data_IF_621760552494
#
_entry.id   IF_621760552494
#
_cell.length_a   1.000
_cell.length_b   1.000
_cell.length_c   1.000
_cell.angle_alpha   90.00
_cell.angle_beta   90.00
_cell.angle_gamma   90.00
#
_symmetry.space_group_name_H-M   'P 1'
#
loop_
_entity.id
_entity.type
_entity.pdbx_description
1 polymer ?
#
# COMPACT_ATOMS: atom_id res chain seq x y z
N UNK A 1 -15.15 -0.41 50.81
CA UNK A 1 -14.70 -1.72 49.49
C UNK A 1 -13.33 -1.55 48.88
N UNK A 2 -12.59 -2.01 48.86
CA UNK A 2 -11.05 -1.46 48.46
C UNK A 2 -11.14 -2.32 47.34
N UNK A 3 -10.85 -1.50 46.34
CA UNK A 3 -10.68 -1.22 44.70
C UNK A 3 -9.68 -2.94 44.61
N UNK A 4 -9.92 -3.87 44.35
CA UNK A 4 -9.64 -4.92 43.61
C UNK A 4 -7.84 -4.81 42.41
N UNK A 5 -7.09 -4.98 42.59
CA UNK A 5 -5.75 -4.51 41.70
C UNK A 5 -6.12 -4.92 39.81
N UNK A 6 -6.12 -4.22 39.02
CA UNK A 6 -6.23 -3.86 37.72
C UNK A 6 -5.19 -3.04 37.39
N UNK A 7 -4.85 -3.92 36.07
CA UNK A 7 -3.37 -3.69 34.96
C UNK A 7 -3.74 -4.00 34.01
N UNK A 8 -3.47 -3.04 32.75
CA UNK A 8 -3.51 -3.09 31.55
C UNK A 8 -2.07 -3.96 30.73
N UNK A 9 -2.08 -4.57 30.29
CA UNK A 9 -1.23 -5.22 29.51
C UNK A 9 -0.95 -5.04 27.85
N UNK A 10 -0.18 -4.92 27.01
CA UNK A 10 0.53 -4.94 26.07
C UNK A 10 0.96 -5.95 25.38
N UNK A 11 -0.17 -6.73 24.30
CA UNK A 11 0.73 -8.37 24.07
C UNK A 11 1.44 -7.87 22.57
N UNK A 12 2.81 -8.35 22.65
CA UNK A 12 3.10 -8.70 21.30
C UNK A 12 4.74 -7.73 21.86
N UNK A 13 4.77 -6.81 22.58
CA UNK A 13 6.46 -6.43 23.11
C UNK A 13 6.44 -6.89 24.91
N UNK A 14 7.58 -7.88 24.79
CA UNK A 14 7.81 -8.51 26.04
C UNK A 14 7.03 -8.09 27.57
N UNK A 15 5.66 -8.85 27.57
CA UNK A 15 4.52 -8.58 28.52
C UNK A 15 5.16 -7.54 29.50
N UNK A 16 4.72 -6.16 29.54
CA UNK A 16 5.43 -5.26 30.47
C UNK A 16 4.35 -4.58 31.19
N UNK A 17 3.72 -4.54 32.00
CA UNK A 17 2.65 -3.25 32.49
C UNK A 17 2.88 -2.03 32.18
N UNK A 18 2.08 -1.61 31.74
CA UNK A 18 1.74 -0.02 31.12
C UNK A 18 1.42 0.90 32.23
N UNK A 19 2.42 1.95 32.84
CA UNK A 19 2.41 2.30 33.69
C UNK A 19 0.94 3.21 33.79
N UNK A 20 0.41 3.21 34.56
CA UNK A 20 -0.81 4.18 35.03
C UNK A 20 -0.37 5.21 36.06
N UNK A 21 -0.57 6.28 35.23
CA UNK A 21 -0.51 7.93 35.61
C UNK A 21 -1.55 8.13 35.95
N UNK A 22 -1.59 8.14 37.83
CA UNK A 22 -2.41 8.60 38.59
C UNK A 22 -4.09 9.05 37.93
N UNK A 23 -5.07 8.92 37.88
CA UNK A 23 -6.69 9.45 37.73
C UNK A 23 -6.45 9.97 38.76
N UNK A 24 -6.46 11.38 38.77
CA UNK A 24 -7.45 12.40 39.39
C UNK A 24 -8.75 12.49 38.69
N UNK A 25 -9.40 11.89 39.48
CA UNK A 25 -10.67 12.41 39.40
C UNK A 25 -11.33 13.46 39.98
N UNK A 26 -11.67 14.70 39.58
CA UNK A 26 -12.42 15.91 39.91
C UNK A 26 -13.23 16.47 38.53
N UNK A 27 -14.63 16.10 39.19
CA UNK A 27 -15.76 16.53 38.64
C UNK A 27 -16.35 17.52 37.21
N UNK A 28 -16.63 17.27 36.61
CA UNK A 28 -17.60 17.97 35.86
C UNK A 28 -18.28 19.31 35.93
N UNK A 29 -18.18 20.28 35.45
CA UNK A 29 -18.84 21.24 35.17
C UNK A 29 -18.07 22.58 35.40
N UNK A 30 -17.81 23.14 33.82
CA UNK A 30 -18.33 24.80 33.36
C UNK A 30 -18.34 25.11 32.22
N UNK A 31 -19.36 25.08 31.57
CA UNK A 31 -20.09 25.64 30.42
C UNK A 31 -19.48 27.19 30.01
N UNK A 32 -18.79 27.43 28.85
CA UNK A 32 -18.96 29.03 28.36
C UNK A 32 -18.53 28.85 26.92
N UNK A 33 -19.85 28.95 25.89
CA UNK A 33 -19.99 29.27 24.71
C UNK A 33 -19.51 30.39 24.22
N UNK A 34 -18.46 30.93 24.09
CA UNK A 34 -18.07 31.29 22.19
C UNK A 34 -16.49 31.72 22.21
N UNK A 35 -15.99 30.64 21.03
CA UNK A 35 -15.24 31.52 20.23
C UNK A 35 -15.95 30.41 18.54
N UNK A 36 -16.89 31.38 18.00
CA UNK A 36 -17.42 30.91 16.60
C UNK A 36 -15.85 31.77 15.85
N UNK A 37 -15.78 30.26 14.42
CA UNK A 37 -16.37 31.10 13.47
C UNK A 37 -15.80 30.50 12.44
N UNK A 38 -16.63 29.93 11.28
CA UNK A 38 -16.05 29.28 9.83
C UNK A 38 -15.16 28.70 9.31
N UNK A 39 -15.07 28.19 8.42
CA UNK A 39 -16.14 27.72 6.90
C UNK A 39 -16.00 26.43 6.70
N UNK A 40 -17.23 25.73 6.57
CA UNK A 40 -18.13 25.32 5.32
C UNK A 40 -17.15 25.08 4.21
N UNK A 41 -17.41 23.48 4.18
CA UNK A 41 -18.31 22.95 2.84
C UNK A 41 -18.65 21.54 2.91
N UNK A 42 -19.63 21.41 3.59
CA UNK A 42 -20.56 19.84 2.52
C UNK A 42 -21.57 20.37 2.26
N UNK A 43 -22.29 20.22 1.32
CA UNK A 43 -22.67 18.43 0.74
C UNK A 43 -22.98 18.88 -1.11
N UNK A 44 -22.86 17.58 -1.46
CA UNK A 44 -23.17 17.32 -2.79
C UNK A 44 -22.59 16.10 -3.69
N UNK A 45 -22.52 14.72 -3.37
CA UNK A 45 -23.42 13.91 -4.15
C UNK A 45 -22.77 13.14 -5.29
N UNK A 46 -23.32 11.47 -5.75
CA UNK A 46 -24.35 11.40 -5.80
C UNK A 46 -24.01 9.62 -5.73
N UNK A 47 -25.14 9.12 -5.56
CA UNK A 47 -25.54 7.55 -5.85
C UNK A 47 -24.52 7.05 -6.54
N UNK A 48 -24.04 5.48 -6.73
CA UNK A 48 -23.43 4.54 -7.56
C UNK A 48 -24.17 3.54 -6.68
N UNK A 49 -24.81 2.63 -7.48
CA UNK A 49 -25.20 1.05 -6.89
C UNK A 49 -24.70 0.05 -7.11
N UNK A 50 -24.30 -0.86 -5.82
CA UNK A 50 -24.05 -1.84 -6.18
C UNK A 50 -22.03 -2.34 -7.07
N UNK A 51 -21.18 -3.03 -5.71
CA UNK A 51 -21.24 -3.79 -5.27
C UNK A 51 -20.72 -4.27 -3.93
N UNK A 52 -22.52 -3.92 -2.82
CA UNK A 52 -21.45 -4.90 -1.88
C UNK A 52 -21.45 -5.93 -1.39
N UNK A 53 -20.35 -6.89 -1.94
CA UNK A 53 -20.05 -7.77 -1.10
C UNK A 53 -19.53 -6.90 0.34
N UNK A 54 -20.15 -7.23 1.39
CA UNK A 54 -20.15 -7.08 2.78
C UNK A 54 -19.65 -8.22 2.71
N UNK A 55 -18.37 -8.36 3.67
CA UNK A 55 -18.13 -10.09 4.29
C UNK A 55 -19.05 -9.99 5.35
N UNK A 56 -19.79 -11.14 4.69
CA UNK A 56 -20.83 -11.25 6.22
C UNK A 56 -20.05 -11.59 7.51
N UNK A 57 -20.78 -10.91 8.18
CA UNK A 57 -20.24 -11.11 10.25
C UNK A 57 -20.35 -12.74 9.97
N UNK A 58 -18.88 -13.10 10.14
CA UNK A 58 -18.98 -14.86 10.35
C UNK A 58 -19.61 -14.65 11.79
N UNK A 59 -20.85 -14.89 12.11
CA UNK A 59 -21.26 -15.72 13.17
C UNK A 59 -21.00 -16.94 13.36
N UNK A 60 -19.15 -16.86 14.07
CA UNK A 60 -18.96 -18.63 14.82
C UNK A 60 -19.26 -18.28 15.73
N UNK A 61 -20.59 -18.82 15.84
CA UNK A 61 -21.31 -19.46 17.12
C UNK A 61 -20.57 -20.68 17.47
N UNK A 62 -19.35 -20.90 17.33
CA UNK A 62 -18.65 -22.38 17.69
C UNK A 62 -18.88 -22.18 19.23
N UNK A 63 -19.55 -23.13 19.98
CA UNK A 63 -19.54 -23.45 21.19
C UNK A 63 -18.10 -23.95 21.76
N UNK A 64 -17.14 -22.64 22.06
CA UNK A 64 -15.71 -22.89 22.53
C UNK A 64 -16.13 -24.08 23.78
N UNK A 65 -15.56 -24.44 24.58
CA UNK A 65 -16.09 -25.58 25.22
C UNK A 65 -14.27 -25.25 25.62
N UNK A 66 -14.53 -24.50 26.95
CA UNK A 66 -13.41 -23.74 27.76
C UNK A 66 -12.92 -24.72 28.55
N UNK A 67 -11.81 -25.18 28.89
CA UNK A 67 -11.39 -26.02 29.18
C UNK A 67 -10.60 -26.18 30.61
N UNK A 68 -9.97 -26.77 31.42
CA UNK A 68 -9.21 -26.52 32.67
C UNK A 68 -7.67 -26.23 32.41
N UNK A 69 -7.53 -24.96 32.50
CA UNK A 69 -5.49 -24.60 32.24
C UNK A 69 -5.07 -24.98 33.53
N UNK A 70 -3.70 -25.64 33.34
CA UNK A 70 -2.78 -26.19 34.40
C UNK A 70 -1.96 -24.71 34.08
N UNK A 71 -1.13 -24.00 35.04
CA UNK A 71 0.10 -23.64 34.73
C UNK A 71 0.80 -23.72 35.74
N UNK A 72 1.99 -23.11 35.76
CA UNK A 72 2.95 -23.93 36.68
C UNK A 72 2.57 -23.34 38.62
N UNK A 73 2.18 -21.76 38.61
CA UNK A 73 2.04 -21.12 39.53
C UNK A 73 0.34 -21.39 40.14
N UNK A 74 -0.64 -21.84 39.12
CA UNK A 74 -1.98 -21.55 39.41
C UNK A 74 -2.62 -22.67 38.32
N UNK A 75 -3.70 -22.80 38.89
CA UNK A 75 -5.19 -23.21 37.97
C UNK A 75 -6.22 -22.50 37.39
N UNK A 76 -6.71 -22.14 36.48
CA UNK A 76 -7.31 -21.80 35.62
C UNK A 76 -9.21 -22.64 35.05
N UNK A 77 -9.86 -22.63 36.26
CA UNK A 77 -11.34 -22.86 36.02
C UNK A 77 -12.28 -22.41 34.81
N UNK A 78 -12.80 -23.02 33.86
CA UNK A 78 -13.78 -22.60 33.42
C UNK A 78 -15.06 -21.88 33.99
N UNK A 79 -15.84 -21.03 33.06
CA UNK A 79 -16.61 -20.42 33.65
C UNK A 79 -18.22 -21.12 33.48
N UNK A 80 -18.83 -21.56 34.38
CA UNK A 80 -20.07 -22.57 34.42
C UNK A 80 -21.21 -21.82 32.99
N UNK A 81 -20.99 -22.68 32.16
CA UNK A 81 -21.47 -22.65 30.93
C UNK A 81 -23.03 -22.22 30.86
N UNK A 82 -23.85 -22.27 32.17
CA UNK A 82 -24.80 -22.28 32.26
C UNK A 82 -25.32 -20.23 32.58
N UNK A 83 -24.49 -19.82 32.71
CA UNK A 83 -24.24 -18.20 32.65
C UNK A 83 -23.63 -17.30 31.90
N UNK A 84 -24.54 -16.17 31.37
CA UNK A 84 -24.48 -15.18 30.55
C UNK A 84 -22.73 -15.19 30.18
N UNK A 85 -22.58 -15.22 29.40
CA UNK A 85 -21.17 -14.76 28.75
C UNK A 85 -20.80 -12.88 29.47
N UNK A 86 -19.62 -13.36 29.90
CA UNK A 86 -19.18 -11.74 30.11
C UNK A 86 -19.18 -10.40 29.47
N UNK A 87 -19.43 -9.44 29.38
CA UNK A 87 -19.68 -8.49 28.84
C UNK A 87 -18.51 -7.84 28.52
N UNK A 88 -18.66 -8.08 27.04
CA UNK A 88 -16.98 -7.56 26.06
C UNK A 88 -17.27 -5.67 25.62
N UNK A 89 -16.42 -4.95 25.66
CA UNK A 89 -16.42 -3.95 24.78
C UNK A 89 -16.06 -4.11 23.93
N UNK A 90 -16.89 -3.27 22.75
CA UNK A 90 -16.33 -2.98 21.33
C UNK A 90 -14.80 -2.56 20.79
N UNK A 91 -14.34 -3.87 20.06
CA UNK A 91 -12.83 -3.66 20.04
C UNK A 91 -12.15 -2.19 19.32
N UNK A 92 -11.41 -1.64 19.90
CA UNK A 92 -11.21 0.10 19.41
C UNK A 92 -10.13 -0.07 18.54
N UNK A 93 -10.11 0.87 17.46
CA UNK A 93 -9.14 0.93 15.96
C UNK A 93 -7.83 0.75 16.57
N UNK A 94 -6.95 -0.38 16.14
CA UNK A 94 -5.58 -0.59 16.39
C UNK A 94 -5.43 -1.37 17.86
N UNK A 95 -6.30 -1.94 18.35
CA UNK A 95 -5.87 -2.60 19.86
C UNK A 95 -5.01 -3.62 20.06
N UNK A 96 -4.14 -3.67 20.30
CA UNK A 96 -3.06 -4.44 20.92
C UNK A 96 -3.23 -4.62 22.26
N UNK A 97 -3.76 -4.02 23.15
CA UNK A 97 -3.97 -3.91 24.68
C UNK A 97 -4.79 -4.86 25.27
N UNK A 98 -4.84 -5.39 26.47
CA UNK A 98 -6.18 -5.77 27.13
C UNK A 98 -5.77 -5.24 28.25
N UNK A 99 -7.27 -5.31 28.98
CA UNK A 99 -7.55 -5.34 30.87
C UNK A 99 -7.43 -6.40 31.30
N UNK A 100 -6.84 -6.73 32.35
CA UNK A 100 -7.14 -7.42 33.02
C UNK A 100 -7.11 -7.33 34.32
N UNK A 101 -8.20 -7.69 34.90
CA UNK A 101 -9.21 -7.86 36.37
C UNK A 101 -9.34 -8.77 37.22
N UNK A 102 -9.65 -9.07 38.41
CA UNK A 102 -10.45 -9.59 39.04
C UNK A 102 -9.21 -10.48 39.28
N UNK A 103 -8.45 -10.09 39.62
CA UNK A 103 -7.28 -10.90 40.33
C UNK A 103 -7.06 -11.82 41.97
N UNK A 104 -6.59 -12.34 41.99
CA UNK A 104 -6.38 -12.57 43.77
C UNK A 104 -5.61 -11.65 43.94
N UNK A 105 -5.52 -11.35 45.61
CA UNK A 105 -4.89 -10.73 46.44
C UNK A 105 -3.09 -10.97 46.27
N UNK A 106 -2.53 -12.31 46.49
CA UNK A 106 -1.21 -12.21 46.24
C UNK A 106 -0.95 -12.75 44.87
N UNK A 107 -1.96 -11.90 44.14
CA UNK A 107 -1.42 -12.32 42.42
C UNK A 107 -0.04 -11.07 42.23
N UNK A 108 1.01 -11.88 41.65
CA UNK A 108 2.63 -11.57 41.33
C UNK A 108 2.51 -11.61 40.40
N UNK A 109 3.12 -10.34 39.41
CA UNK A 109 3.03 -9.76 37.96
C UNK A 109 3.17 -10.96 37.48
N UNK A 110 4.46 -12.00 37.76
CA UNK A 110 5.02 -12.97 36.80
C UNK A 110 4.11 -14.40 36.83
N UNK A 111 2.79 -14.00 37.59
CA UNK A 111 1.53 -14.87 37.69
C UNK A 111 0.56 -14.79 36.31
N UNK A 112 0.88 -13.33 35.82
CA UNK A 112 -0.40 -12.54 34.97
C UNK A 112 0.55 -13.19 33.91
N UNK A 113 1.71 -12.52 33.52
CA UNK A 113 2.35 -13.01 32.47
C UNK A 113 2.71 -14.27 32.08
N UNK A 114 2.61 -15.60 32.65
CA UNK A 114 2.46 -16.70 32.89
C UNK A 114 1.15 -16.97 32.08
N UNK A 115 0.09 -17.12 32.95
CA UNK A 115 -1.40 -16.96 32.17
C UNK A 115 -1.46 -16.64 31.10
N UNK A 116 -0.98 -15.07 30.74
CA UNK A 116 -1.30 -14.51 29.54
C UNK A 116 -0.27 -14.90 28.92
N UNK A 117 1.08 -15.35 28.98
CA UNK A 117 1.85 -15.44 27.94
C UNK A 117 1.31 -17.29 27.15
N UNK A 118 1.10 -18.11 27.94
CA UNK A 118 -0.04 -18.92 27.05
C UNK A 118 -1.07 -19.00 26.08
N UNK A 119 -1.12 -17.85 25.83
CA UNK A 119 -2.35 -17.15 24.73
C UNK A 119 -1.71 -15.73 23.91
N UNK A 120 0.02 -15.74 24.56
CA UNK A 120 0.54 -14.38 24.08
C UNK A 120 1.10 -14.26 22.58
N UNK A 121 0.58 -15.72 21.57
CA UNK A 121 1.19 -15.51 20.38
C UNK A 121 0.63 -14.13 19.76
N UNK A 122 2.17 -13.79 19.24
CA UNK A 122 2.17 -12.04 18.68
C UNK A 122 0.62 -12.29 17.56
N UNK A 123 -0.06 -11.01 17.63
CA UNK A 123 -1.49 -10.46 17.60
C UNK A 123 -2.99 -10.74 18.13
N UNK A 124 -2.94 -11.86 18.59
CA UNK A 124 -4.15 -12.12 19.49
C UNK A 124 -4.44 -11.98 20.90
N UNK A 125 -5.32 -10.40 20.70
CA UNK A 125 -6.22 -9.76 21.49
C UNK A 125 -7.44 -10.50 22.05
N UNK A 126 -7.56 -10.91 20.74
CA UNK A 126 -8.77 -12.18 20.78
C UNK A 126 -8.31 -13.09 21.36
N UNK A 127 -7.45 -13.79 21.20
CA UNK A 127 -7.56 -15.11 22.19
C UNK A 127 -7.20 -14.89 23.89
N UNK A 128 -6.73 -13.81 23.89
CA UNK A 128 -6.56 -12.86 25.14
C UNK A 128 -7.49 -12.96 26.15
N UNK A 129 -9.22 -12.31 25.62
CA UNK A 129 -10.14 -12.36 26.00
C UNK A 129 -11.30 -13.69 26.01
N UNK A 130 -10.46 -14.93 25.85
CA UNK A 130 -11.01 -16.28 26.13
C UNK A 130 -10.51 -16.86 27.19
N UNK A 131 -9.75 -15.83 28.49
CA UNK A 131 -9.44 -16.32 29.61
C UNK A 131 -10.69 -15.28 30.74
N UNK A 132 -11.42 -14.29 29.88
CA UNK A 132 -12.41 -13.78 30.42
C UNK A 132 -13.40 -14.79 31.16
N UNK A 133 -14.01 -14.86 32.47
CA UNK A 133 -14.68 -15.44 33.58
C UNK A 133 -14.07 -16.79 33.97
N UNK A 134 -12.85 -17.13 33.56
CA UNK A 134 -12.03 -17.84 34.60
C UNK A 134 -12.05 -17.70 35.54
N UNK A 135 -12.10 -18.41 36.17
CA UNK A 135 -11.66 -18.53 37.89
C UNK A 135 -10.60 -19.40 37.83
N UNK A 136 -9.61 -18.29 38.58
CA UNK A 136 -7.98 -18.54 38.81
C UNK A 136 -7.69 -19.16 40.36
N UNK A 137 -6.83 -19.88 40.45
CA UNK A 137 -6.69 -20.46 41.91
C UNK A 137 -4.98 -20.50 42.27
N UNK A 138 -4.28 -20.05 43.17
CA UNK A 138 -2.78 -20.10 43.19
C UNK A 138 -2.54 -21.44 43.70
N UNK A 139 -1.59 -22.25 43.21
CA UNK A 139 -1.51 -23.35 44.07
C UNK A 139 -2.40 -24.03 43.99
N UNK A 140 -2.23 -24.85 45.46
CA UNK A 140 -3.27 -26.04 45.87
C UNK A 140 -3.98 -25.26 46.78
N UNK A 141 -3.87 -23.77 47.06
CA UNK A 141 -5.09 -23.04 48.00
C UNK A 141 -6.12 -22.83 47.55
N UNK A 142 -7.19 -22.80 48.71
CA UNK A 142 -7.98 -23.00 48.64
C UNK A 142 -9.03 -21.54 49.13
N UNK A 143 -7.76 -20.83 50.08
CA UNK A 143 -8.05 -19.87 50.65
C UNK A 143 -8.54 -18.36 49.60
N UNK A 144 -10.11 -17.58 50.27
CA UNK A 144 -10.38 -16.73 49.50
C UNK A 144 -9.45 -15.37 48.73
N UNK A 145 -8.35 -15.49 49.79
CA UNK A 145 -7.65 -14.42 49.01
C UNK A 145 -6.61 -14.65 47.44
N UNK A 146 -6.78 -16.04 47.80
CA UNK A 146 -5.21 -17.09 46.81
C UNK A 146 -6.51 -17.85 45.57
N UNK A 147 -8.01 -17.14 45.34
CA UNK A 147 -9.25 -17.27 44.42
C UNK A 147 -9.03 -15.95 43.69
N UNK A 148 -9.56 -16.13 42.52
CA UNK A 148 -9.98 -15.00 42.03
C UNK A 148 -10.47 -14.85 40.59
N UNK A 149 -11.46 -14.03 40.02
CA UNK A 149 -12.59 -14.27 38.73
C UNK A 149 -11.63 -13.43 37.63
N UNK A 150 -10.93 -13.49 36.82
CA UNK A 150 -10.42 -13.23 35.41
C UNK A 150 -11.22 -12.34 34.63
N UNK A 151 -11.00 -11.27 35.04
CA UNK A 151 -12.08 -10.65 34.28
C UNK A 151 -10.94 -9.77 32.91
N UNK A 152 -10.87 -10.44 31.31
CA UNK A 152 -10.06 -9.99 30.68
C UNK A 152 -10.95 -8.87 29.35
N UNK A 153 -10.81 -7.74 28.93
CA UNK A 153 -11.69 -6.62 27.97
C UNK A 153 -10.47 -6.25 27.19
N UNK A 154 -11.10 -5.86 26.12
CA UNK A 154 -10.17 -4.68 25.37
C UNK A 154 -9.65 -3.27 26.00
N UNK A 155 -8.78 -3.30 25.95
CA UNK A 155 -8.11 -1.60 26.62
C UNK A 155 -8.23 -0.66 25.50
N UNK A 156 -8.61 0.27 26.15
CA UNK A 156 -8.51 1.63 25.00
C UNK A 156 -7.21 2.21 25.16
N UNK A 157 -6.31 1.77 25.00
CA UNK A 157 -4.66 2.56 24.90
C UNK A 157 -4.62 3.48 24.31
N UNK A 158 -4.05 4.76 24.56
CA UNK A 158 -3.92 5.98 23.66
C UNK A 158 -2.84 5.58 22.83
N UNK A 159 -1.31 5.12 23.23
CA UNK A 159 -0.59 4.51 22.22
C UNK A 159 -1.11 3.83 21.21
N UNK A 160 -1.65 2.66 21.18
CA UNK A 160 -2.70 1.65 20.41
C UNK A 160 -3.41 2.73 19.25
N UNK A 161 -4.16 3.31 19.94
CA UNK A 161 -4.52 4.35 18.49
C UNK A 161 -4.17 5.07 17.94
N UNK A 162 -3.01 5.76 18.45
CA UNK A 162 -2.05 6.54 17.62
C UNK A 162 -1.10 6.30 16.81
N UNK A 163 -0.86 4.64 17.13
CA UNK A 163 0.08 3.83 16.26
C UNK A 163 -0.67 3.92 15.04
N UNK A 164 -1.90 3.23 15.00
CA UNK A 164 -3.42 3.13 14.11
C UNK A 164 -3.30 4.22 13.53
N UNK A 165 -3.67 5.60 13.87
CA UNK A 165 -3.57 6.72 13.17
C UNK A 165 -2.58 6.73 12.28
N UNK A 166 -1.52 6.64 12.77
CA UNK A 166 -0.15 6.70 12.09
C UNK A 166 0.19 6.45 10.65
N UNK A 167 -0.31 5.07 10.97
CA UNK A 167 -0.34 3.99 9.78
C UNK A 167 -1.19 3.92 8.79
N UNK A 168 -2.74 4.85 9.34
CA UNK A 168 -3.90 4.97 8.43
C UNK A 168 -3.01 6.20 7.44
N UNK A 169 -2.38 7.10 7.97
CA UNK A 169 -1.96 8.03 7.48
C UNK A 169 -0.82 7.46 6.61
N UNK A 170 0.04 6.81 6.88
CA UNK A 170 1.14 6.07 5.65
C UNK A 170 0.54 5.36 4.65
N UNK A 171 -0.42 4.69 4.80
CA UNK A 171 -1.09 3.65 3.53
C UNK A 171 -1.83 5.12 2.94
N UNK A 172 -2.45 5.96 3.78
CA UNK A 172 -3.25 7.33 2.73
C UNK A 172 -1.82 7.87 1.71
N UNK A 173 -1.15 8.14 2.18
CA UNK A 173 0.19 9.00 1.61
C UNK A 173 0.47 7.71 0.57
N UNK A 174 0.18 6.59 0.84
CA UNK A 174 1.46 5.58 -0.44
C UNK A 174 0.13 5.14 -1.39
N UNK A 175 -0.77 5.03 -1.11
CA UNK A 175 -2.25 5.03 -1.80
C UNK A 175 -2.30 5.99 -3.19
N UNK A 176 -1.87 7.51 -2.40
CA UNK A 176 -1.97 8.44 -3.58
C UNK A 176 -0.51 8.35 -4.45
N UNK A 177 0.64 8.03 -3.58
CA UNK A 177 1.76 8.26 -4.79
C UNK A 177 1.32 6.81 -5.73
N UNK A 178 1.18 5.98 -5.07
CA UNK A 178 1.05 4.57 -6.03
C UNK A 178 -0.22 5.20 -7.62
N UNK A 179 -1.50 5.86 -7.23
CA UNK A 179 -2.15 6.29 -8.19
C UNK A 179 -1.65 7.56 -8.72
N UNK A 180 -0.46 8.14 -8.14
CA UNK A 180 -0.22 8.86 -9.05
C UNK A 180 0.87 8.51 -9.67
N UNK A 181 1.76 7.23 -9.43
CA UNK A 181 2.87 7.07 -10.52
C UNK A 181 1.74 5.89 -11.66
N UNK A 182 0.62 5.75 -11.38
CA UNK A 182 0.01 4.95 -12.52
C UNK A 182 -0.81 5.96 -13.39
N UNK A 183 -1.03 7.38 -13.16
CA UNK A 183 -1.81 8.39 -13.70
C UNK A 183 -0.47 8.95 -14.77
N UNK A 184 0.70 9.16 -14.48
CA UNK A 184 2.14 9.48 -14.43
C UNK A 184 2.57 8.05 -15.60
N UNK A 185 2.04 6.73 -15.60
CA UNK A 185 2.45 6.58 -16.63
C UNK A 185 1.50 6.26 -17.71
N UNK A 186 0.61 6.78 -17.67
CA UNK A 186 -0.87 6.86 -18.48
C UNK A 186 -1.02 8.04 -19.08
N UNK A 187 0.24 9.12 -18.71
CA UNK A 187 0.67 10.35 -19.90
C UNK A 187 0.88 10.23 -20.58
N UNK A 188 0.95 10.83 -22.28
CA UNK A 188 1.62 9.98 -23.02
C UNK A 188 2.96 11.18 -22.81
N UNK A 189 4.11 10.74 -23.35
CA UNK A 189 5.09 11.45 -23.17
C UNK A 189 5.57 12.72 -23.51
N UNK A 190 5.88 13.29 -22.62
CA UNK A 190 5.95 14.60 -23.52
C UNK A 190 7.16 15.06 -24.83
N UNK A 191 6.45 15.84 -25.08
CA UNK A 191 6.68 15.83 -27.11
C UNK A 191 8.29 16.06 -27.32
N UNK A 192 8.97 15.34 -27.89
CA UNK A 192 10.44 15.27 -27.96
C UNK A 192 11.17 16.46 -28.07
N UNK A 193 12.60 16.92 -27.18
CA UNK A 193 12.70 19.12 -27.57
C UNK A 193 12.86 19.20 -28.64
N UNK A 194 12.07 19.93 -29.00
CA UNK A 194 12.02 20.22 -30.74
C UNK A 194 13.73 21.34 -30.75
N UNK A 195 14.46 20.83 -31.31
CA UNK A 195 15.80 21.56 -31.37
C UNK A 195 15.58 22.74 -32.15
N UNK A 196 15.67 23.50 -31.66
CA UNK A 196 15.68 25.41 -32.09
C UNK A 196 17.23 24.93 -33.15
N UNK A 197 16.89 26.28 -33.92
CA UNK A 197 17.94 26.45 -35.20
C UNK A 197 19.21 27.10 -34.10
N UNK A 198 20.20 26.55 -34.27
CA UNK A 198 22.04 27.43 -34.17
C UNK A 198 22.75 27.12 -35.23
N UNK A 199 23.79 27.70 -35.76
CA UNK A 199 24.36 27.59 -36.31
C UNK A 199 25.52 26.12 -36.27
N UNK A 200 25.83 25.84 -34.73
CA UNK A 200 26.26 24.66 -34.36
C UNK A 200 25.27 23.10 -34.65
N UNK A 201 23.98 23.85 -34.40
CA UNK A 201 22.79 22.49 -34.56
C UNK A 201 22.71 22.13 -36.69
N UNK A 202 22.83 23.64 -36.95
CA UNK A 202 22.50 23.23 -38.38
C UNK A 202 24.38 22.49 -38.88
N UNK A 203 25.29 22.65 -38.51
CA UNK A 203 26.38 22.24 -38.88
C UNK A 203 26.17 20.55 -38.76
N UNK A 204 26.14 20.24 -37.73
CA UNK A 204 25.48 18.90 -37.23
C UNK A 204 24.93 18.26 -38.17
N UNK A 205 23.80 18.91 -38.48
CA UNK A 205 22.54 18.34 -39.55
C UNK A 205 22.61 18.06 -40.37
N UNK A 206 23.53 19.17 -41.26
CA UNK A 206 24.48 18.94 -42.60
C UNK A 206 24.74 17.34 -42.36
N UNK A 207 25.81 17.29 -41.30
CA UNK A 207 26.64 16.03 -41.92
C UNK A 207 25.51 14.98 -41.25
N UNK A 208 24.72 15.02 -40.56
CA UNK A 208 23.56 13.74 -40.10
C UNK A 208 23.01 13.36 -41.69
N UNK A 209 22.62 14.43 -42.20
CA UNK A 209 21.86 14.08 -43.13
C UNK A 209 22.41 13.35 -43.93
N UNK A 210 23.72 13.19 -44.38
CA UNK A 210 24.58 11.95 -45.26
C UNK A 210 24.72 11.45 -44.44
N UNK A 211 24.75 10.81 -43.53
CA UNK A 211 24.73 9.48 -42.58
C UNK A 211 23.36 8.71 -42.88
N UNK A 212 23.39 7.50 -43.58
CA UNK A 212 21.90 6.57 -43.83
C UNK A 212 21.25 6.25 -42.76
N UNK A 213 22.19 5.94 -41.83
CA UNK A 213 21.74 5.75 -40.21
C UNK A 213 21.10 6.51 -39.68
N UNK A 214 21.25 7.82 -39.69
CA UNK A 214 20.91 9.12 -38.97
C UNK A 214 19.44 9.63 -39.98
N UNK A 215 19.92 10.01 -41.50
CA UNK A 215 18.78 10.32 -42.06
C UNK A 215 17.69 10.69 -41.66
N UNK A 216 16.68 9.38 -41.40
CA UNK A 216 15.12 9.03 -40.97
C UNK A 216 15.06 11.00 -39.46
N UNK A 217 15.46 10.41 -38.80
CA UNK A 217 15.65 11.59 -37.69
C UNK A 217 15.92 12.89 -38.19
N UNK A 218 17.56 13.05 -39.16
CA UNK A 218 17.70 14.39 -39.10
C UNK A 218 16.56 14.89 -40.44
N UNK A 219 16.47 14.42 -41.54
CA UNK A 219 15.24 14.92 -41.93
C UNK A 219 13.65 15.38 -41.37
N UNK A 220 13.88 14.64 -40.45
CA UNK A 220 12.63 15.51 -39.51
C UNK A 220 12.71 17.04 -39.15
N UNK A 221 13.79 16.61 -38.42
CA UNK A 221 14.41 17.98 -37.58
C UNK A 221 14.40 19.39 -38.90
N UNK A 222 14.92 18.72 -39.68
CA UNK A 222 15.17 19.83 -40.89
C UNK A 222 13.69 19.93 -41.48
N UNK A 223 12.57 19.19 -41.52
CA UNK A 223 11.20 19.79 -41.66
C UNK A 223 10.56 20.44 -40.71
N UNK A 224 11.35 19.96 -39.47
CA UNK A 224 10.87 21.21 -38.38
C UNK A 224 11.06 22.44 -38.47
N UNK A 225 12.66 22.77 -38.72
CA UNK A 225 13.33 23.61 -39.06
C UNK A 225 12.12 24.68 -40.15
N UNK A 226 11.83 24.16 -41.14
CA UNK A 226 11.51 24.77 -42.49
C UNK A 226 9.92 25.38 -42.34
N UNK A 227 9.13 23.86 -41.43
CA UNK A 227 7.69 24.53 -40.79
C UNK A 227 7.41 25.71 -39.63
N UNK A 228 8.53 25.64 -39.37
CA UNK A 228 8.82 26.80 -38.35
C UNK A 228 8.90 27.92 -38.70
N UNK A 229 9.54 28.17 -40.06
CA UNK A 229 9.98 29.61 -40.34
C UNK A 229 11.40 29.64 -39.51
N UNK A 230 12.21 28.80 -39.56
CA UNK A 230 13.35 29.33 -39.03
C UNK A 230 14.35 29.72 -40.47
N UNK A 231 13.87 29.80 -41.47
CA UNK A 231 14.63 29.93 -42.85
C UNK A 231 14.95 31.89 -42.61
N UNK A 232 15.89 32.35 -43.15
CA UNK A 232 16.41 33.77 -43.48
C UNK A 232 17.75 33.80 -44.29
N UNK A 233 16.99 35.49 -44.63
CA UNK A 233 18.33 35.22 -45.62
C UNK A 233 19.52 35.15 -45.49
N UNK A 234 19.65 35.08 -44.39
CA UNK A 234 21.63 34.85 -43.67
C UNK A 234 21.79 33.59 -43.66
N UNK A 235 20.79 32.53 -43.56
CA UNK A 235 21.00 31.40 -43.44
C UNK A 235 20.15 30.10 -44.56
N UNK A 236 20.08 30.77 -45.62
CA UNK A 236 19.06 30.22 -46.42
C UNK A 236 20.12 28.99 -47.85
N UNK A 237 21.35 29.77 -47.29
CA UNK A 237 22.09 28.82 -48.20
C UNK A 237 22.63 27.42 -47.23
N UNK A 238 22.34 27.33 -45.85
CA UNK A 238 22.74 26.03 -45.47
C UNK A 238 21.60 24.61 -45.51
N UNK A 239 19.94 25.67 -45.42
CA UNK A 239 18.96 25.07 -45.48
C UNK A 239 19.08 24.65 -47.07
N UNK A 240 19.37 25.54 -48.49
CA UNK A 240 19.55 24.82 -49.75
C UNK A 240 20.31 23.77 -49.32
N UNK A 241 21.20 23.81 -49.04
CA UNK A 241 22.30 22.66 -49.32
C UNK A 241 22.23 21.45 -48.53
N UNK A 242 21.58 21.61 -47.37
CA UNK A 242 20.84 20.20 -46.42
C UNK A 242 19.83 19.67 -47.55
N UNK A 243 19.01 20.59 -48.38
CA UNK A 243 17.73 19.93 -49.04
C UNK A 243 18.55 19.07 -49.95
N UNK A 244 19.38 19.93 -50.83
CA UNK A 244 20.14 19.59 -52.23
C UNK A 244 20.69 18.04 -51.33
N UNK A 245 21.70 18.19 -50.32
CA UNK A 245 22.17 16.47 -49.93
C UNK A 245 20.69 15.67 -49.57
N UNK A 246 19.80 16.24 -49.24
CA UNK A 246 18.42 15.19 -48.95
C UNK A 246 17.99 14.75 -50.11
N UNK A 247 18.02 15.43 -51.21
CA UNK A 247 17.72 14.86 -52.55
C UNK A 247 18.35 13.77 -53.22
N UNK A 248 20.08 14.66 -53.25
CA UNK A 248 20.76 13.30 -53.18
C UNK A 248 20.62 12.07 -52.93
N UNK A 249 20.58 12.07 -51.17
CA UNK A 249 20.02 10.47 -50.46
C UNK A 249 18.81 9.85 -50.66
N UNK A 250 17.89 10.73 -51.26
CA UNK A 250 16.77 10.09 -51.80
C UNK A 250 16.81 9.60 -53.25
N UNK A 251 17.48 10.19 -54.41
CA UNK A 251 17.51 9.38 -55.37
C UNK A 251 18.58 8.29 -55.41
N UNK A 252 19.85 7.75 -54.58
CA UNK A 252 20.18 7.51 -54.40
C UNK A 252 19.33 5.65 -53.76
N UNK A 253 18.63 6.24 -52.75
CA UNK A 253 17.59 5.42 -52.30
C UNK A 253 16.60 4.61 -53.65
N UNK A 254 16.28 5.62 -54.09
CA UNK A 254 15.46 5.13 -55.58
C UNK A 254 15.70 4.05 -56.08
N UNK A 255 17.60 4.48 -56.98
CA UNK A 255 18.17 3.65 -57.18
C UNK A 255 18.56 2.42 -57.10
N UNK A 256 18.69 2.13 -55.35
CA UNK A 256 19.36 1.03 -54.93
C UNK A 256 17.80 0.09 -54.81
N UNK A 257 16.83 0.66 -54.33
CA UNK A 257 15.58 0.07 -54.08
C UNK A 257 15.11 -0.62 -56.04
N UNK A 258 15.85 0.10 -56.96
CA UNK A 258 15.12 -0.07 -58.27
C UNK A 258 15.90 -1.73 -58.79
N UNK A 259 17.00 -1.31 -58.46
CA UNK A 259 18.17 -2.60 -58.39
C UNK A 259 18.04 -3.99 -57.59
N UNK A 260 17.51 -3.40 -56.66
CA UNK A 260 17.24 -4.50 -55.41
C UNK A 260 15.57 -5.86 -55.95
N UNK A 261 14.51 -4.76 -56.85
CA UNK A 261 13.45 -5.08 -57.27
C UNK A 261 13.92 -5.85 -58.23
N UNK A 262 14.82 -5.53 -59.19
CA UNK A 262 15.48 -6.01 -60.64
C UNK A 262 15.87 -7.51 -60.32
N UNK A 263 16.93 -7.66 -59.22
CA UNK A 263 17.57 -8.99 -58.77
C UNK A 263 16.60 -9.75 -57.80
N UNK A 264 15.81 -9.37 -57.32
CA UNK A 264 14.66 -10.13 -56.77
C UNK A 264 13.92 -11.16 -58.26
N UNK A 265 13.59 -10.32 -58.90
CA UNK A 265 12.98 -10.34 -59.82
C UNK A 265 13.92 -11.68 -61.22
N UNK A 266 15.27 -11.33 -61.13
CA UNK A 266 15.84 -12.03 -61.53
C UNK A 266 16.04 -13.48 -60.92
N UNK A 267 16.08 -13.47 -59.61
CA UNK A 267 16.03 -14.77 -58.76
C UNK A 267 15.12 -15.18 -58.90
N UNK A 268 13.90 -15.16 -58.99
CA UNK A 268 12.83 -15.36 -59.07
C UNK A 268 12.46 -16.34 -60.29
N UNK A 269 12.89 -15.92 -61.56
CA UNK A 269 12.98 -16.54 -62.54
C UNK A 269 14.18 -17.58 -63.10
N UNK A 270 15.05 -17.23 -62.53
CA UNK A 270 15.74 -18.49 -61.98
C UNK A 270 15.40 -19.32 -60.99
N UNK A 271 14.98 -19.47 -60.24
CA UNK A 271 14.38 -19.93 -59.15
C UNK A 271 12.94 -20.99 -60.16
N UNK A 272 12.63 -20.13 -60.78
CA UNK A 272 11.12 -20.91 -61.53
C UNK A 272 11.83 -21.83 -62.89
N UNK A 273 12.79 -21.34 -63.40
CA UNK A 273 13.48 -22.27 -64.13
C UNK A 273 14.44 -23.56 -63.54
N UNK A 274 14.93 -23.24 -62.66
CA UNK A 274 15.66 -24.73 -62.25
C UNK A 274 14.45 -25.28 -61.58
N UNK A 275 13.07 -24.92 -61.04
CA UNK A 275 11.79 -25.58 -60.99
C UNK A 275 11.54 -26.59 -61.89
N UNK A 276 11.25 -26.01 -63.01
CA UNK A 276 11.19 -26.76 -64.40
C UNK A 276 11.95 -27.28 -64.66
N UNK A 277 13.13 -27.26 -65.07
CA UNK A 277 13.88 -28.33 -65.06
C UNK A 277 14.19 -29.76 -63.99
N UNK A 278 13.71 -29.33 -62.82
CA UNK A 278 13.74 -30.67 -62.19
C UNK A 278 12.51 -31.78 -62.40
N UNK A 279 11.61 -30.92 -63.05
CA UNK A 279 10.19 -30.74 -63.20
C UNK A 279 10.14 -32.17 -64.10
N UNK A 280 10.62 -31.68 -65.33
CA UNK A 280 11.17 -32.14 -66.49
C UNK A 280 11.82 -33.70 -66.35
N UNK A 281 12.38 -34.20 -65.51
CA UNK A 281 13.46 -35.08 -65.33
C UNK A 281 12.47 -36.27 -64.64
#
# INVERSE_FOLDING_TARGET
>A
MQKKPSIAWQLGTLLSPVSSHSDSWLETDDFDPNLGMMAGITPMNPMMPGLGIVPAPLSQDVPVVKEIIHCKSCTLFPPNPNLPPPATRERPPGCKTVFVGGLPENATEQLIMEALRQFAEEFTVDKALFLSGYRIRLGSSTDKKDTGRLHVDFAQARDDLYEWECRQRMLAREERHRRKMEEDRLRPPSPPPIVHYSEHECSQLGDKIKDDGKFPEAVRVLLTWLERGEVNRRNANNFYSMIQSSNSHIRRLMSEKSQHEKEMEEAKEKFKTALAGILAQ
#
